data_IF_160892557278
#
_entry.id   IF_160892557278
#
_cell.length_a   1.000
_cell.length_b   1.000
_cell.length_c   1.000
_cell.angle_alpha   90.00
_cell.angle_beta   90.00
_cell.angle_gamma   90.00
#
_symmetry.space_group_name_H-M   'P 1'
#
loop_
_entity.id
_entity.type
_entity.pdbx_description
1 polymer ?
#
# COMPACT_ATOMS: atom_id res chain seq x y z
N UNK A 1 -17.06 29.59 -14.96
CA UNK A 1 -17.24 27.88 -14.70
C UNK A 1 -16.22 27.56 -15.35
N UNK A 2 -14.73 27.81 -14.60
CA UNK A 2 -13.43 27.26 -15.25
C UNK A 2 -13.13 25.77 -14.80
N UNK A 3 -13.08 25.31 -15.60
CA UNK A 3 -12.70 23.76 -15.46
C UNK A 3 -11.51 23.49 -15.00
N UNK A 4 -11.48 23.30 -13.68
CA UNK A 4 -10.13 23.72 -12.97
C UNK A 4 -9.61 22.48 -13.43
N UNK A 5 -8.67 22.91 -13.96
CA UNK A 5 -6.91 21.74 -13.83
C UNK A 5 -6.81 20.88 -13.52
N UNK A 6 -7.23 19.93 -13.42
CA UNK A 6 -6.83 18.72 -12.71
C UNK A 6 -6.08 18.84 -11.18
N UNK A 7 -6.49 19.50 -10.41
CA UNK A 7 -5.73 20.00 -8.82
C UNK A 7 -4.53 19.38 -9.00
N UNK A 8 -3.31 19.40 -8.57
CA UNK A 8 -2.08 19.23 -8.05
C UNK A 8 -2.24 17.82 -7.25
N UNK A 9 -3.37 18.26 -6.54
CA UNK A 9 -3.25 17.39 -5.81
C UNK A 9 -4.30 15.86 -5.90
N UNK A 10 -5.18 16.19 -6.89
CA UNK A 10 -5.13 15.14 -7.77
C UNK A 10 -4.45 14.01 -8.45
N UNK A 11 -3.62 14.58 -8.98
CA UNK A 11 -2.24 13.94 -9.50
C UNK A 11 -1.57 13.06 -8.53
N UNK A 12 -1.04 13.97 -7.30
CA UNK A 12 -0.25 13.21 -6.90
C UNK A 12 -1.30 11.64 -6.16
N UNK A 13 -2.46 11.90 -5.85
CA UNK A 13 -3.84 10.97 -5.29
C UNK A 13 -3.44 9.85 -6.16
N UNK A 14 -4.02 10.16 -7.68
CA UNK A 14 -3.67 9.26 -8.69
C UNK A 14 -2.77 8.48 -8.81
N UNK A 15 -1.24 9.27 -8.76
CA UNK A 15 -0.17 9.02 -8.95
C UNK A 15 0.04 7.73 -7.56
N UNK A 16 -0.34 8.23 -6.27
CA UNK A 16 -0.06 7.45 -5.11
C UNK A 16 -1.14 5.87 -5.48
N UNK A 17 -2.22 5.82 -5.78
CA UNK A 17 -3.02 4.84 -5.99
C UNK A 17 -2.66 4.00 -6.74
N UNK A 18 -1.79 4.47 -7.82
CA UNK A 18 -1.03 3.50 -8.99
C UNK A 18 0.09 2.90 -8.70
N UNK A 19 0.82 3.29 -8.22
CA UNK A 19 1.61 3.26 -6.99
C UNK A 19 1.96 1.77 -6.06
N UNK A 20 0.42 2.06 -5.31
CA UNK A 20 0.14 1.32 -4.43
C UNK A 20 -0.12 0.11 -5.39
N UNK A 21 -1.06 0.33 -6.53
CA UNK A 21 -1.75 -1.19 -7.21
C UNK A 21 -0.49 -2.07 -8.01
N UNK A 22 0.59 -0.90 -8.85
CA UNK A 22 1.60 -1.56 -9.42
C UNK A 22 2.66 -2.17 -8.07
N UNK A 23 2.64 -2.09 -7.13
CA UNK A 23 3.01 -2.94 -5.61
C UNK A 23 2.26 -3.97 -5.93
N UNK A 24 1.49 -3.88 -5.95
CA UNK A 24 -0.19 -5.10 -5.26
C UNK A 24 0.34 -6.33 -5.96
N UNK A 25 0.28 -5.62 -7.15
CA UNK A 25 0.65 -6.73 -8.75
C UNK A 25 1.89 -7.28 -8.38
N UNK A 26 2.94 -6.40 -8.26
CA UNK A 26 4.46 -7.10 -7.93
C UNK A 26 4.39 -8.14 -6.89
N UNK A 27 3.34 -7.63 -5.83
CA UNK A 27 3.52 -8.74 -4.70
C UNK A 27 2.70 -10.22 -5.25
N UNK A 28 1.82 -10.35 -5.98
CA UNK A 28 0.88 -11.26 -6.50
C UNK A 28 2.02 -12.03 -7.08
N UNK A 29 2.63 -11.19 -8.65
CA UNK A 29 3.28 -11.83 -9.02
C UNK A 29 4.94 -12.75 -8.38
N UNK A 30 5.66 -12.03 -7.62
CA UNK A 30 6.86 -12.69 -6.89
C UNK A 30 6.45 -13.95 -6.30
N UNK A 31 4.82 -13.78 -5.66
CA UNK A 31 4.24 -15.32 -4.86
C UNK A 31 3.96 -15.93 -5.79
N UNK A 32 3.64 -15.66 -6.94
CA UNK A 32 3.51 -16.99 -8.38
C UNK A 32 4.80 -17.80 -8.30
N UNK A 33 5.66 -16.94 -8.85
CA UNK A 33 7.70 -17.10 -9.39
C UNK A 33 7.57 -18.06 -7.80
N UNK A 34 7.83 -17.49 -6.76
CA UNK A 34 7.76 -18.50 -5.77
C UNK A 34 7.50 -19.79 -5.84
N UNK A 35 6.02 -19.77 -5.85
CA UNK A 35 5.28 -21.31 -6.08
C UNK A 35 5.89 -22.38 -7.09
N UNK A 36 5.72 -21.77 -8.53
CA UNK A 36 6.29 -22.29 -9.56
C UNK A 36 7.35 -22.75 -9.65
N UNK A 37 8.52 -22.14 -8.89
CA UNK A 37 9.91 -23.15 -8.74
C UNK A 37 9.86 -24.00 -7.61
N UNK A 38 9.27 -24.07 -6.85
CA UNK A 38 9.05 -25.44 -6.05
C UNK A 38 7.72 -26.42 -6.65
N UNK A 39 6.95 -25.80 -7.31
CA UNK A 39 6.33 -27.09 -8.07
C UNK A 39 7.00 -27.30 -9.37
N UNK A 40 8.04 -26.87 -9.80
CA UNK A 40 8.87 -26.96 -10.75
C UNK A 40 9.94 -28.33 -10.33
N UNK A 41 10.45 -27.92 -9.18
CA UNK A 41 11.37 -28.45 -8.58
C UNK A 41 10.69 -30.09 -7.93
N UNK A 42 9.35 -30.40 -7.83
CA UNK A 42 8.49 -31.54 -7.33
C UNK A 42 8.44 -32.26 -8.60
N UNK A 43 7.81 -31.20 -9.53
CA UNK A 43 7.42 -31.81 -11.08
C UNK A 43 8.56 -32.80 -11.28
N UNK A 44 9.68 -32.04 -11.91
CA UNK A 44 11.28 -32.59 -12.03
C UNK A 44 11.90 -33.39 -11.35
N UNK A 45 11.17 -33.98 -9.78
CA UNK A 45 12.58 -34.57 -9.05
C UNK A 45 13.82 -33.78 -8.91
N UNK A 46 13.63 -32.83 -9.05
CA UNK A 46 15.40 -32.09 -8.85
C UNK A 46 15.66 -31.90 -6.88
N UNK A 47 16.40 -32.34 -6.66
CA UNK A 47 16.97 -32.04 -5.68
C UNK A 47 16.93 -30.49 -5.22
N UNK A 48 16.38 -30.05 -3.65
CA UNK A 48 15.84 -29.13 -3.17
C UNK A 48 17.30 -28.14 -3.43
N UNK A 49 18.44 -28.82 -3.42
CA UNK A 49 19.51 -27.17 -3.27
C UNK A 49 19.20 -27.10 -4.63
N UNK A 50 19.05 -27.59 -5.55
CA UNK A 50 19.04 -27.40 -7.40
C UNK A 50 18.05 -26.15 -7.25
N UNK A 51 17.31 -25.81 -6.54
CA UNK A 51 16.33 -24.72 -7.26
C UNK A 51 16.24 -23.82 -6.03
N UNK A 52 17.18 -23.92 -4.82
CA UNK A 52 17.47 -23.44 -3.16
C UNK A 52 17.64 -21.62 -3.49
N UNK A 53 18.67 -21.86 -4.35
CA UNK A 53 19.61 -19.80 -4.78
C UNK A 53 18.60 -19.35 -5.48
N UNK A 54 17.82 -19.93 -6.57
CA UNK A 54 16.32 -19.44 -7.26
C UNK A 54 14.92 -19.07 -6.16
N UNK A 55 14.66 -19.66 -5.49
CA UNK A 55 13.64 -19.63 -4.30
C UNK A 55 14.10 -18.43 -3.84
N UNK A 56 15.35 -18.55 -2.94
CA UNK A 56 15.96 -17.71 -2.22
C UNK A 56 15.91 -15.79 -2.59
N UNK A 57 16.51 -16.22 -3.49
CA UNK A 57 16.24 -14.57 -4.33
C UNK A 57 15.01 -14.05 -4.55
N UNK A 58 13.83 -15.45 -5.50
CA UNK A 58 12.88 -15.09 -5.62
C UNK A 58 12.04 -14.76 -4.31
N UNK A 59 12.36 -14.74 -3.14
CA UNK A 59 11.64 -14.71 -1.66
C UNK A 59 11.95 -13.51 -0.76
N UNK A 60 13.84 -13.13 -1.53
CA UNK A 60 14.18 -11.85 -0.98
C UNK A 60 13.60 -10.79 -2.04
N UNK A 61 13.47 -11.03 -3.21
CA UNK A 61 12.39 -9.69 -3.88
C UNK A 61 11.35 -9.26 -3.33
N UNK A 62 10.15 -11.20 -2.74
CA UNK A 62 9.29 -10.67 -2.18
C UNK A 62 9.09 -9.75 -1.24
N UNK A 63 10.06 -10.10 -0.14
CA UNK A 63 10.61 -9.28 1.14
C UNK A 63 10.30 -7.78 0.91
N UNK A 64 11.14 -7.69 -0.50
CA UNK A 64 11.43 -6.01 -0.33
C UNK A 64 9.81 -5.45 -0.91
N UNK A 65 9.28 -5.87 -1.77
CA UNK A 65 8.06 -5.29 -2.66
C UNK A 65 7.19 -5.32 -1.30
N UNK A 66 6.91 -6.20 -0.25
CA UNK A 66 6.24 -6.05 0.65
C UNK A 66 6.80 -4.99 1.78
N UNK A 67 7.96 -4.91 1.77
CA UNK A 67 8.25 -3.32 2.65
C UNK A 67 8.46 -2.27 1.77
N UNK A 68 8.10 -1.68 0.76
CA UNK A 68 7.95 -1.14 -0.16
C UNK A 68 6.10 -0.89 -0.01
N UNK A 69 5.29 -1.67 0.09
CA UNK A 69 4.21 -1.41 0.41
C UNK A 69 3.80 -0.83 1.48
N UNK A 70 4.48 -0.59 2.73
CA UNK A 70 4.32 -0.53 3.83
C UNK A 70 5.36 0.94 3.72
N UNK A 71 6.49 1.27 3.04
CA UNK A 71 7.01 2.48 3.14
C UNK A 71 5.76 3.41 1.94
N UNK A 72 4.86 3.27 1.29
CA UNK A 72 3.60 3.74 0.65
C UNK A 72 2.47 3.97 1.28
N UNK A 73 2.53 3.02 2.32
CA UNK A 73 1.45 3.37 3.29
C UNK A 73 1.80 5.07 4.12
N UNK A 74 3.22 4.83 4.31
CA UNK A 74 3.77 5.68 4.98
C UNK A 74 3.77 7.29 4.63
N UNK A 75 4.01 6.81 3.07
CA UNK A 75 4.29 8.16 2.59
C UNK A 75 2.84 9.07 2.21
N UNK A 76 1.90 7.95 2.39
CA UNK A 76 0.44 8.46 2.29
C UNK A 76 -0.34 8.81 3.19
N UNK A 77 0.02 8.64 4.10
CA UNK A 77 -0.15 9.04 5.54
C UNK A 77 0.42 10.64 5.47
N UNK A 78 1.44 10.74 4.97
CA UNK A 78 2.23 12.03 5.32
C UNK A 78 2.35 12.98 4.52
N UNK A 79 1.82 12.61 3.32
CA UNK A 79 0.96 13.57 2.62
C UNK A 79 -0.47 14.02 2.89
N UNK A 80 -1.36 12.92 3.39
CA UNK A 80 -2.60 13.33 3.90
C UNK A 80 -2.45 14.61 5.33
N UNK A 81 -1.12 14.50 5.95
CA UNK A 81 -0.63 15.55 7.19
C UNK A 81 -0.55 16.70 6.13
N UNK A 82 -0.03 16.53 4.81
CA UNK A 82 0.26 17.92 4.85
C UNK A 82 -1.24 18.40 3.66
N UNK A 83 -1.90 17.86 3.30
CA UNK A 83 -2.77 18.07 2.46
C UNK A 83 -3.80 18.69 4.14
N UNK A 84 -3.59 18.09 4.92
CA UNK A 84 -4.73 18.84 6.37
C UNK A 84 -4.01 20.31 6.74
N UNK A 85 -2.56 20.20 6.84
CA UNK A 85 -1.99 21.63 6.52
C UNK A 85 -2.09 22.71 5.90
N UNK A 86 -2.47 22.27 5.06
CA UNK A 86 -2.64 23.68 3.69
C UNK A 86 -3.88 23.75 3.28
N UNK A 87 -4.17 24.39 2.24
CA UNK A 87 -5.69 25.24 2.08
C UNK A 87 -6.36 23.85 1.23
N UNK A 88 -5.64 23.22 1.34
CA UNK A 88 -6.64 22.17 0.64
C UNK A 88 -7.61 20.52 1.64
N UNK A 89 -7.24 21.52 2.84
CA UNK A 89 -7.76 20.35 4.29
C UNK A 89 -9.57 20.02 3.75
N UNK A 90 -10.00 20.87 2.51
CA UNK A 90 -11.42 20.47 3.09
C UNK A 90 -11.77 19.51 1.36
N UNK A 91 -10.80 19.53 0.46
CA UNK A 91 -10.75 18.60 -0.73
C UNK A 91 -10.34 17.29 -0.46
N UNK A 92 -11.61 16.39 -1.40
CA UNK A 92 -11.02 15.19 -0.85
C UNK A 92 -10.37 14.63 -2.73
N UNK A 93 -9.26 14.07 -2.35
CA UNK A 93 -8.65 13.81 -3.59
C UNK A 93 -8.80 11.96 -3.82
N UNK A 94 -9.39 11.11 -2.49
CA UNK A 94 -9.73 9.99 -2.87
C UNK A 94 -8.07 9.08 -2.24
N UNK A 95 -7.10 9.42 -1.44
CA UNK A 95 -6.08 9.03 -0.66
C UNK A 95 -6.74 7.88 0.49
N UNK A 96 -6.30 6.79 1.04
CA UNK A 96 -7.08 5.94 1.82
C UNK A 96 -7.37 6.34 2.62
N UNK A 97 -7.76 6.41 3.70
CA UNK A 97 -8.63 6.58 5.03
C UNK A 97 -7.28 5.68 6.08
N UNK A 98 -6.87 6.78 6.86
CA UNK A 98 -6.04 6.39 8.05
C UNK A 98 -6.83 5.15 8.87
N UNK A 99 -5.92 3.40 8.59
CA UNK A 99 -6.53 3.06 9.88
C UNK A 99 -6.83 3.70 10.88
N UNK A 100 -8.18 3.60 11.40
CA UNK A 100 -8.38 4.44 13.00
C UNK A 100 -8.57 3.00 13.65
N UNK A 101 -7.14 2.73 14.48
CA UNK A 101 -7.69 1.68 15.22
C UNK A 101 -9.17 1.42 16.28
N UNK A 102 -9.79 0.93 16.01
CA UNK A 102 -11.05 0.54 16.53
C UNK A 102 -11.00 0.85 18.10
N UNK A 103 -11.27 1.77 18.95
CA UNK A 103 -11.11 2.47 20.02
C UNK A 103 -10.85 3.31 20.54
N UNK A 104 -10.77 4.33 19.19
CA UNK A 104 -11.14 6.45 19.77
C UNK A 104 -12.49 6.70 19.21
N UNK A 105 -13.67 5.65 19.06
CA UNK A 105 -14.69 6.40 19.13
C UNK A 105 -15.52 5.97 20.42
N UNK A 106 -15.00 6.11 21.30
CA UNK A 106 -16.67 6.34 22.88
C UNK A 106 -15.85 6.94 23.37
N UNK A 107 -15.87 8.50 23.21
CA UNK A 107 -15.50 9.70 24.43
C UNK A 107 -16.08 11.05 24.40
N UNK A 108 -16.31 11.30 22.98
CA UNK A 108 -16.54 12.60 23.01
C UNK A 108 -18.05 12.94 22.98
N UNK A 109 -18.89 11.84 22.57
CA UNK A 109 -20.74 12.00 22.92
C UNK A 109 -20.80 12.24 24.42
N UNK A 110 -20.47 12.02 25.69
CA UNK A 110 -20.91 11.95 26.88
C UNK A 110 -20.64 13.68 27.44
N UNK A 111 -19.91 14.42 26.84
CA UNK A 111 -19.66 16.00 27.36
C UNK A 111 -20.71 17.03 26.67
N UNK A 112 -21.50 16.71 25.80
CA UNK A 112 -22.50 17.65 25.56
C UNK A 112 -23.86 17.38 25.72
N UNK A 113 -24.08 16.34 27.05
CA UNK A 113 -25.30 16.48 27.78
C UNK A 113 -25.40 16.70 29.32
N UNK A 114 -24.52 17.49 29.40
CA UNK A 114 -24.43 17.97 31.16
C UNK A 114 -23.99 19.94 30.90
N UNK A 115 -24.82 20.40 30.87
CA UNK A 115 -24.41 22.02 30.73
C UNK A 115 -26.12 22.39 30.12
#
# INVERSE_FOLDING_TARGET
MHDIEQSVGQVIATDTQNSVDAVNRAVISLSHLCASIVEVSNASRLPITTVQSALANAGEGLNRVIGTREDLSQATRELRKIQNASTLQTVNFGCPPEYQPMGSASNRELAHKRG
#
